data_IF_681846810711
#
_entry.id   IF_681846810711
#
_cell.length_a   1.000
_cell.length_b   1.000
_cell.length_c   1.000
_cell.angle_alpha   90.00
_cell.angle_beta   90.00
_cell.angle_gamma   90.00
#
_symmetry.space_group_name_H-M   'P 1'
#
loop_
_entity.id
_entity.type
_entity.pdbx_description
1 polymer ?
#
# COMPACT_ATOMS: atom_id res chain seq x y z
N UNK A 1 6.10 8.09 -7.18
CA UNK A 1 5.61 6.46 -7.70
C UNK A 1 4.11 5.97 -7.43
N UNK A 2 3.86 4.68 -7.74
CA UNK A 2 2.13 4.47 -8.30
C UNK A 2 2.08 4.01 -6.65
N UNK A 3 0.68 4.24 -6.31
CA UNK A 3 0.14 3.69 -4.58
C UNK A 3 -1.02 2.90 -5.58
N UNK A 4 -1.72 2.14 -4.69
CA UNK A 4 -2.72 1.36 -4.35
C UNK A 4 -3.12 1.20 -3.02
N UNK A 5 -4.42 2.09 -2.36
CA UNK A 5 -5.32 2.05 -1.74
C UNK A 5 -6.43 1.42 -1.19
N UNK A 6 -6.80 0.81 -0.22
CA UNK A 6 -7.59 0.09 -0.11
C UNK A 6 -8.44 0.24 1.54
N UNK A 7 -9.58 0.77 1.15
CA UNK A 7 -10.07 1.39 2.01
C UNK A 7 -10.85 1.02 2.98
N UNK A 8 -10.75 0.39 4.14
CA UNK A 8 -11.75 0.16 5.49
C UNK A 8 -12.11 1.06 6.19
N UNK A 9 -11.93 1.97 6.05
CA UNK A 9 -13.18 3.44 7.12
C UNK A 9 -11.94 2.82 8.40
N UNK A 10 -11.06 2.64 7.98
CA UNK A 10 -10.03 2.44 9.80
C UNK A 10 -9.76 4.05 10.05
N UNK A 11 -9.85 4.00 11.57
CA UNK A 11 -8.92 5.53 12.39
C UNK A 11 -7.08 5.00 12.20
N UNK A 12 -6.69 3.88 10.90
CA UNK A 12 -5.44 3.82 11.22
C UNK A 12 -4.78 3.36 9.76
N UNK A 13 -3.65 3.98 9.18
CA UNK A 13 -3.40 3.43 8.45
C UNK A 13 -1.64 2.25 8.08
N UNK A 14 -1.80 1.52 7.80
CA UNK A 14 -0.69 0.58 7.32
C UNK A 14 0.00 1.26 6.07
N UNK A 15 1.01 1.13 5.62
CA UNK A 15 1.96 1.95 4.47
C UNK A 15 2.91 0.71 4.37
N UNK A 16 2.27 0.02 3.24
CA UNK A 16 3.50 -0.71 2.58
C UNK A 16 4.71 -0.31 1.54
N UNK A 17 5.89 -0.32 1.31
CA UNK A 17 6.56 0.04 0.21
C UNK A 17 7.01 -1.36 -0.08
N UNK A 18 6.90 -1.66 -1.52
CA UNK A 18 7.23 -3.02 -2.49
C UNK A 18 8.62 -2.51 -2.63
N UNK A 19 9.00 -3.80 -2.44
CA UNK A 19 10.42 -4.14 -3.41
C UNK A 19 10.52 -3.45 -4.85
N UNK A 20 11.71 -3.50 -5.32
CA UNK A 20 12.05 -3.25 -7.06
C UNK A 20 11.52 -4.18 -7.53
N UNK A 21 10.13 -3.93 -8.92
CA UNK A 21 9.77 -5.05 -9.80
C UNK A 21 9.09 -6.16 -8.89
N UNK A 22 8.66 -5.68 -7.44
CA UNK A 22 7.76 -6.52 -6.58
C UNK A 22 6.29 -6.69 -7.22
N UNK A 23 5.84 -7.97 -7.33
CA UNK A 23 4.31 -7.89 -7.89
C UNK A 23 3.32 -7.89 -6.46
N UNK A 24 2.76 -6.75 -6.96
CA UNK A 24 1.51 -6.17 -5.51
C UNK A 24 1.10 -7.66 -5.09
N UNK A 25 0.23 -8.65 -5.48
CA UNK A 25 -0.08 -9.66 -5.16
C UNK A 25 0.86 -10.00 -4.03
N UNK A 26 2.15 -10.27 -4.19
CA UNK A 26 3.10 -10.69 -2.89
C UNK A 26 2.41 -10.60 -1.51
N UNK A 27 1.42 -9.50 -1.07
CA UNK A 27 1.11 -9.53 0.39
C UNK A 27 -0.38 -9.29 0.38
N UNK A 28 -1.08 -9.72 -1.23
CA UNK A 28 -2.55 -9.98 -0.97
C UNK A 28 -3.14 -10.95 -0.29
N UNK A 29 -2.34 -12.05 0.48
CA UNK A 29 -2.10 -12.89 1.37
C UNK A 29 -2.35 -12.26 2.87
N UNK A 30 -1.86 -11.13 3.61
CA UNK A 30 -1.90 -10.73 4.00
C UNK A 30 -3.52 -9.97 4.67
N UNK A 31 -4.03 -10.60 5.99
CA UNK A 31 -5.01 -10.14 6.71
C UNK A 31 -4.72 -9.09 7.25
N UNK A 32 -5.78 -7.79 7.28
CA UNK A 32 -5.56 -6.36 7.76
C UNK A 32 -6.01 -6.83 9.35
N UNK A 33 -5.73 -6.28 10.09
CA UNK A 33 -6.22 -5.97 11.61
C UNK A 33 -7.57 -4.61 11.03
N UNK A 34 -8.12 -5.13 11.96
CA UNK A 34 -9.62 -4.07 12.19
C UNK A 34 -9.30 -2.67 12.55
N UNK A 35 -9.99 -1.73 11.76
CA UNK A 35 -9.90 -0.37 11.93
C UNK A 35 -9.01 0.42 11.12
N UNK A 36 -8.26 -1.01 10.18
CA UNK A 36 -7.19 -0.21 9.31
C UNK A 36 -7.06 -0.07 7.68
N UNK A 37 -6.58 0.78 7.38
CA UNK A 37 -6.59 1.03 5.84
C UNK A 37 -5.58 0.62 5.29
N UNK A 38 -5.04 0.28 4.26
CA UNK A 38 -3.94 -0.21 3.29
C UNK A 38 -3.73 0.90 2.15
N UNK A 39 -2.15 1.53 2.38
CA UNK A 39 -1.95 1.94 1.32
C UNK A 39 -0.55 1.27 1.07
N UNK A 40 -0.46 0.53 -0.47
CA UNK A 40 0.43 -0.21 -1.15
C UNK A 40 1.18 1.47 -1.72
N UNK A 41 2.60 1.60 -1.82
CA UNK A 41 3.95 2.17 -2.47
C UNK A 41 4.30 1.26 -3.53
N UNK A 42 4.65 1.56 -4.88
CA UNK A 42 5.58 0.77 -5.72
C UNK A 42 5.94 1.60 -6.68
N UNK A 43 6.53 0.97 -7.84
CA UNK A 43 6.89 1.71 -9.08
C UNK A 43 7.78 2.84 -8.91
N UNK A 44 9.01 2.78 -8.32
CA UNK A 44 9.65 4.32 -7.67
C UNK A 44 10.30 4.41 -8.76
N UNK A 45 10.04 5.11 -9.77
CA UNK A 45 9.92 6.11 -11.17
C UNK A 45 10.85 7.45 -10.42
N UNK A 46 10.12 7.57 -9.40
CA UNK A 46 10.40 8.85 -8.86
C UNK A 46 9.71 8.93 -7.15
N UNK A 47 10.09 9.51 -6.13
CA UNK A 47 9.57 9.68 -4.93
C UNK A 47 8.38 11.06 -4.78
N UNK A 48 8.15 11.25 -5.46
CA UNK A 48 6.86 12.02 -5.36
C UNK A 48 5.74 11.35 -5.28
N UNK A 49 4.85 11.85 -3.96
CA UNK A 49 3.48 11.45 -3.73
C UNK A 49 2.71 12.77 -4.02
N UNK A 50 1.89 12.80 -4.90
CA UNK A 50 0.60 13.24 -4.93
C UNK A 50 -0.96 12.69 -4.47
N UNK A 51 -0.98 13.52 -3.69
CA UNK A 51 -2.34 13.42 -3.11
C UNK A 51 -4.00 14.06 -4.07
#
# INVERSE_FOLDING_TARGET
MKTKFYDHQGEHLIVYFAGWGTPLDAVAHLILPTDHDLLICYDYQDLKLDF
#
